data_IF_357218463612
#
_entry.id   IF_357218463612
#
_cell.length_a   1.000
_cell.length_b   1.000
_cell.length_c   1.000
_cell.angle_alpha   90.00
_cell.angle_beta   90.00
_cell.angle_gamma   90.00
#
_symmetry.space_group_name_H-M   'P 1'
#
loop_
_entity.id
_entity.type
_entity.pdbx_description
1 polymer ?
#
# COMPACT_ATOMS: atom_id res chain seq x y z
N UNK A 1 27.84 -27.55 -22.34
CA UNK A 1 26.29 -27.52 -22.01
C UNK A 1 25.92 -26.14 -21.53
N UNK A 2 25.71 -25.77 -22.40
CA UNK A 2 25.14 -24.11 -21.67
C UNK A 2 23.81 -24.41 -21.01
N UNK A 3 24.47 -24.52 -19.72
CA UNK A 3 22.66 -24.49 -18.90
C UNK A 3 22.44 -23.03 -19.02
N UNK A 4 21.34 -23.05 -19.61
CA UNK A 4 20.50 -21.91 -19.77
C UNK A 4 19.74 -21.76 -18.41
N UNK A 5 20.56 -20.75 -17.36
CA UNK A 5 19.81 -20.59 -16.57
C UNK A 5 18.65 -19.45 -17.33
N UNK A 6 18.01 -20.21 -16.94
CA UNK A 6 16.40 -19.13 -17.40
C UNK A 6 16.20 -18.45 -16.03
N UNK A 7 16.96 -17.02 -16.34
CA UNK A 7 16.26 -16.12 -15.91
C UNK A 7 14.92 -15.88 -15.71
N UNK A 8 14.14 -17.20 -14.94
CA UNK A 8 13.06 -17.01 -14.89
C UNK A 8 13.03 -15.87 -13.81
N UNK A 9 13.06 -14.80 -13.96
CA UNK A 9 12.19 -13.65 -13.17
C UNK A 9 11.29 -14.16 -12.50
N UNK A 10 11.08 -14.81 -11.55
CA UNK A 10 9.71 -15.00 -10.68
C UNK A 10 8.71 -13.98 -10.96
N UNK A 11 7.85 -14.75 -11.45
CA UNK A 11 6.53 -13.76 -11.87
C UNK A 11 6.35 -12.74 -10.18
N UNK A 12 6.29 -11.92 -10.17
CA UNK A 12 5.96 -11.48 -8.78
C UNK A 12 4.27 -11.49 -8.38
N UNK A 13 4.17 -11.68 -6.85
CA UNK A 13 2.85 -12.72 -6.63
C UNK A 13 1.96 -11.48 -6.48
N UNK A 14 0.72 -11.63 -7.76
CA UNK A 14 -0.16 -10.76 -7.20
C UNK A 14 -0.77 -11.14 -5.32
N UNK A 15 -0.98 -10.02 -5.28
CA UNK A 15 -1.57 -9.58 -3.86
C UNK A 15 -2.65 -8.67 -3.85
N UNK A 16 -3.37 -8.09 -5.17
CA UNK A 16 -4.31 -7.48 -4.86
C UNK A 16 -5.83 -8.11 -5.12
N UNK A 17 -6.67 -8.22 -4.16
CA UNK A 17 -7.80 -8.99 -4.54
C UNK A 17 -8.71 -8.02 -4.90
N UNK A 18 -9.11 -8.22 -6.32
CA UNK A 18 -10.16 -7.69 -7.35
C UNK A 18 -11.51 -7.86 -7.26
N UNK A 19 -12.19 -8.76 -5.97
CA UNK A 19 -13.24 -9.05 -6.19
C UNK A 19 -14.17 -8.82 -4.94
N UNK A 20 -13.40 -7.67 -3.70
CA UNK A 20 -13.76 -7.32 -2.91
C UNK A 20 -13.94 -5.61 -2.84
N UNK A 21 -14.81 -5.35 -1.96
CA UNK A 21 -15.35 -4.14 -2.30
C UNK A 21 -14.24 -3.15 -1.70
N UNK A 22 -13.61 -2.58 -2.03
CA UNK A 22 -12.43 -1.49 -1.11
C UNK A 22 -12.64 -0.91 -0.39
N UNK A 23 -13.83 0.00 0.00
CA UNK A 23 -14.69 0.31 0.94
C UNK A 23 -14.78 -0.38 1.94
N UNK A 24 -15.33 -1.48 2.24
CA UNK A 24 -15.64 -2.58 2.92
C UNK A 24 -14.36 -3.27 3.60
N UNK A 25 -13.15 -3.09 2.41
CA UNK A 25 -11.75 -3.60 3.28
C UNK A 25 -11.10 -2.58 3.86
N UNK A 26 -10.67 -1.60 3.78
CA UNK A 26 -10.90 -0.25 4.43
C UNK A 26 -11.65 -0.24 5.84
N UNK A 27 -12.71 -0.78 5.67
CA UNK A 27 -13.84 -0.59 7.35
C UNK A 27 -13.19 -1.50 8.38
N UNK A 28 -13.20 -2.23 7.57
CA UNK A 28 -12.39 -3.53 8.32
C UNK A 28 -11.14 -3.68 8.97
N UNK A 29 -10.30 -2.88 8.17
CA UNK A 29 -8.69 -2.69 7.90
C UNK A 29 -8.36 -1.96 9.30
N UNK A 30 -9.64 -0.87 9.14
CA UNK A 30 -10.03 0.20 10.78
C UNK A 30 -10.25 -0.53 11.72
N UNK A 31 -11.18 -1.58 12.01
CA UNK A 31 -11.70 -1.68 13.52
C UNK A 31 -10.66 -2.78 13.57
N UNK A 32 -10.17 -3.97 13.01
CA UNK A 32 -8.71 -4.35 13.45
C UNK A 32 -7.62 -3.28 13.78
N UNK A 33 -6.71 -2.89 12.79
CA UNK A 33 -5.91 -0.95 13.79
C UNK A 33 -6.22 -0.95 14.91
N UNK A 34 -7.68 -0.47 14.82
CA UNK A 34 -8.34 0.05 16.16
C UNK A 34 -8.16 -0.40 17.22
N UNK A 35 -8.25 -1.95 17.08
CA UNK A 35 -8.22 -2.90 18.20
C UNK A 35 -6.67 -3.55 18.51
N UNK A 36 -5.60 -3.26 17.70
CA UNK A 36 -4.00 -3.59 18.01
C UNK A 36 -3.55 -2.48 18.15
N UNK A 37 -4.30 -1.06 18.38
CA UNK A 37 -3.47 0.54 18.59
C UNK A 37 -2.78 0.60 17.21
N UNK A 38 -2.79 0.59 16.20
CA UNK A 38 -1.98 0.67 14.71
C UNK A 38 -2.80 1.72 14.01
N UNK A 39 -2.49 1.90 13.02
CA UNK A 39 -2.65 2.73 11.87
C UNK A 39 -3.15 1.81 10.66
N UNK A 40 -3.79 2.18 9.79
CA UNK A 40 -3.70 1.69 8.75
C UNK A 40 -2.86 1.90 7.44
N UNK A 41 -2.61 1.35 6.83
CA UNK A 41 -1.80 1.87 5.13
C UNK A 41 -2.40 1.35 4.06
N UNK A 42 -3.30 2.07 3.18
CA UNK A 42 -3.54 1.64 2.08
C UNK A 42 -2.64 1.82 0.86
N UNK A 43 -2.20 0.64 0.50
CA UNK A 43 -1.46 0.73 -0.97
C UNK A 43 -2.02 0.55 -2.01
N UNK A 44 -2.48 1.67 -2.45
CA UNK A 44 -3.26 1.51 -3.77
C UNK A 44 -2.65 1.63 -4.97
N UNK A 45 -3.44 0.20 -5.81
CA UNK A 45 -2.80 0.21 -7.06
C UNK A 45 -3.58 -1.11 -7.95
N UNK A 46 -3.19 -1.63 -7.79
CA UNK A 46 -3.54 -3.33 -8.70
C UNK A 46 -2.48 -4.37 -9.46
N UNK A 47 -2.68 -5.60 -9.67
CA UNK A 47 -1.98 -6.43 -10.12
C UNK A 47 -1.40 -6.25 -11.80
N UNK A 48 -2.07 -5.06 -11.79
CA UNK A 48 -1.43 -5.05 -13.47
C UNK A 48 -0.55 -3.88 -13.34
N UNK A 49 0.12 -3.64 -11.99
CA UNK A 49 0.97 -2.51 -12.14
C UNK A 49 2.52 -3.35 -11.41
N UNK A 50 3.39 -3.36 -12.27
CA UNK A 50 4.77 -3.68 -11.65
C UNK A 50 5.08 -3.26 -10.32
N UNK A 51 5.49 -1.66 -10.11
CA UNK A 51 5.97 -1.38 -9.57
C UNK A 51 5.29 -1.65 -8.10
N UNK A 52 3.55 -1.72 -7.94
CA UNK A 52 3.06 -2.13 -7.35
C UNK A 52 3.09 -3.76 -6.44
N UNK A 53 3.57 -4.45 -7.48
CA UNK A 53 3.76 -5.80 -6.78
C UNK A 53 5.30 -6.02 -6.42
N UNK A 54 6.14 -5.01 -6.87
CA UNK A 54 7.31 -4.94 -6.76
C UNK A 54 7.70 -4.37 -5.16
N UNK A 55 6.48 -3.00 -5.02
CA UNK A 55 6.80 -2.86 -3.54
C UNK A 55 6.33 -3.54 -2.60
N UNK A 56 4.76 -4.67 -2.34
CA UNK A 56 4.50 -5.73 -1.86
C UNK A 56 5.42 -7.06 -1.67
N UNK A 57 6.48 -7.13 -2.88
CA UNK A 57 7.63 -8.32 -2.77
C UNK A 57 8.80 -7.44 -1.68
N UNK A 58 8.84 -6.94 -2.20
CA UNK A 58 10.15 -5.76 -1.29
C UNK A 58 9.57 -5.62 0.47
N UNK A 59 8.45 -5.11 0.71
CA UNK A 59 8.05 -5.71 1.80
C UNK A 59 7.97 -6.65 2.89
N UNK A 60 7.83 -7.70 2.02
CA UNK A 60 7.66 -9.16 2.70
C UNK A 60 9.22 -9.83 2.62
N UNK A 61 9.93 -9.32 1.72
CA UNK A 61 11.64 -9.92 1.99
C UNK A 61 12.47 -8.84 2.79
N UNK A 62 12.03 -7.77 2.78
CA UNK A 62 13.26 -7.23 3.95
C UNK A 62 12.82 -6.95 5.08
N UNK A 63 13.59 -7.34 6.38
CA UNK A 63 12.92 -7.85 7.47
C UNK A 63 12.81 -6.72 7.98
N UNK A 64 13.74 -5.79 8.15
CA UNK A 64 13.50 -4.45 8.86
C UNK A 64 11.83 -3.77 8.54
N UNK A 65 11.69 -3.69 7.00
CA UNK A 65 10.78 -2.89 6.55
C UNK A 65 9.06 -3.70 7.30
N UNK A 66 9.85 -5.03 6.85
CA UNK A 66 8.63 -5.92 7.43
C UNK A 66 7.75 -6.08 8.80
N UNK A 67 9.60 -5.82 9.56
CA UNK A 67 8.67 -5.40 11.08
C UNK A 67 8.58 -4.47 11.46
N UNK A 68 8.89 -3.35 10.35
CA UNK A 68 8.44 -1.98 11.29
C UNK A 68 7.00 -2.03 10.55
N UNK A 69 6.33 -2.60 9.60
CA UNK A 69 4.84 -2.41 8.97
C UNK A 69 4.30 -3.53 10.42
N UNK A 70 4.52 -4.60 10.39
CA UNK A 70 4.04 -5.35 11.49
C UNK A 70 3.33 -4.87 12.82
N UNK A 71 4.51 -4.14 13.31
CA UNK A 71 4.30 -3.71 14.40
C UNK A 71 3.91 -2.53 14.85
N UNK A 72 3.68 -1.86 13.70
CA UNK A 72 2.50 -0.10 13.93
C UNK A 72 1.39 -0.10 12.77
N UNK A 73 1.07 -0.89 11.90
CA UNK A 73 0.16 -0.77 10.49
C UNK A 73 -0.52 -1.93 10.56
N UNK A 74 -1.32 -1.90 9.72
CA UNK A 74 -2.33 -2.70 9.04
C UNK A 74 -1.89 -2.58 7.64
N UNK A 75 -1.45 -2.94 6.77
CA UNK A 75 -1.06 -2.62 5.13
C UNK A 75 -1.54 -3.24 4.27
N UNK A 76 -3.04 -2.47 3.80
CA UNK A 76 -3.71 -3.18 3.10
C UNK A 76 -3.49 -3.10 1.34
N UNK A 77 -3.46 -4.02 0.60
CA UNK A 77 -3.43 -3.87 -1.24
C UNK A 77 -5.38 -3.79 -1.53
N UNK A 78 -5.08 -2.26 -1.97
CA UNK A 78 -6.84 -1.37 -1.88
C UNK A 78 -6.37 -1.70 -3.84
N UNK A 79 -7.22 -2.16 -4.07
CA UNK A 79 -7.24 -2.60 -5.79
C UNK A 79 -8.30 -1.19 -6.33
N UNK A 80 -7.33 -0.22 -7.48
CA UNK A 80 -8.20 0.43 -8.13
C UNK A 80 -7.96 0.07 -9.70
N UNK A 81 -8.67 0.07 -10.30
CA UNK A 81 -8.14 -0.11 -11.68
C UNK A 81 -9.37 1.19 -12.39
N UNK A 82 -8.24 2.27 -13.15
CA UNK A 82 -8.94 3.51 -13.74
C UNK A 82 -9.54 2.89 -15.34
N UNK A 83 -8.93 2.08 -15.92
CA UNK A 83 -9.76 1.48 -17.21
C UNK A 83 -11.08 0.29 -16.78
N UNK A 84 -11.27 -0.34 -15.51
CA UNK A 84 -12.43 -0.77 -15.76
C UNK A 84 -13.68 0.59 -15.09
N UNK A 85 -14.60 0.85 -16.52
CA UNK A 85 -15.56 1.59 -16.42
C UNK A 85 -16.75 1.01 -16.72
N UNK A 86 -17.90 0.91 -15.73
CA UNK A 86 -18.99 0.76 -16.00
C UNK A 86 -19.52 -0.02 -14.58
N UNK A 87 -20.57 1.00 -14.01
CA UNK A 87 -21.53 0.02 -12.86
C UNK A 87 -20.94 0.49 -11.71
N UNK A 88 -20.48 -0.49 -11.02
CA UNK A 88 -20.76 -0.81 -9.75
C UNK A 88 -19.16 -0.15 -9.12
N UNK A 89 -18.20 -0.79 -10.24
CA UNK A 89 -16.70 -0.73 -10.47
C UNK A 89 -16.42 0.51 -10.44
N UNK A 90 -17.21 1.21 -11.38
CA UNK A 90 -16.68 2.73 -11.37
C UNK A 90 -16.68 3.16 -10.36
N UNK A 91 -18.20 3.21 -9.67
CA UNK A 91 -18.66 4.04 -8.79
C UNK A 91 -17.85 3.75 -7.21
N UNK A 92 -17.73 2.21 -6.88
CA UNK A 92 -16.57 2.04 -6.03
C UNK A 92 -15.28 2.82 -6.20
N UNK A 93 -14.93 3.10 -7.31
CA UNK A 93 -13.79 3.42 -8.01
C UNK A 93 -13.27 5.02 -7.22
N UNK A 94 -14.76 5.40 -7.98
CA UNK A 94 -14.96 7.26 -7.51
C UNK A 94 -14.71 7.56 -5.61
N UNK A 95 -15.74 6.10 -5.39
CA UNK A 95 -15.77 6.90 -3.56
C UNK A 95 -14.68 6.57 -2.78
N UNK A 96 -13.82 5.40 -3.38
CA UNK A 96 -12.35 5.77 -3.33
C UNK A 96 -11.42 6.41 -3.38
N UNK A 97 -11.64 7.18 -3.96
CA UNK A 97 -10.77 8.29 -4.74
C UNK A 97 -11.37 9.60 -3.43
N UNK A 98 -12.91 9.62 -3.47
CA UNK A 98 -12.82 10.35 -2.38
C UNK A 98 -12.49 10.46 -1.10
N UNK A 99 -13.20 8.91 -0.48
CA UNK A 99 -12.61 8.78 0.50
C UNK A 99 -11.08 9.22 1.15
N UNK A 100 -10.12 8.69 -0.12
CA UNK A 100 -8.78 8.29 0.37
C UNK A 100 -8.08 10.16 -0.05
N UNK A 101 -8.56 11.21 -0.12
CA UNK A 101 -8.10 12.18 -1.36
C UNK A 101 -7.77 12.11 -2.49
N UNK A 102 -8.10 11.24 -2.89
CA UNK A 102 -7.71 11.84 -4.57
C UNK A 102 -6.00 10.97 -4.94
N UNK A 103 -5.75 9.86 -4.15
CA UNK A 103 -4.73 9.46 -4.36
C UNK A 103 -3.50 9.41 -5.77
N UNK A 104 -5.30 9.08 -6.62
CA UNK A 104 -4.36 8.43 -8.22
C UNK A 104 -3.74 9.73 -8.80
N UNK A 105 -3.79 10.97 -8.40
CA UNK A 105 -3.12 11.86 -9.18
C UNK A 105 -1.40 11.88 -8.56
N UNK A 106 -0.79 11.08 -7.94
CA UNK A 106 0.68 10.52 -7.40
C UNK A 106 0.85 9.49 -8.39
N UNK A 107 -0.22 9.23 -9.04
CA UNK A 107 0.44 7.56 -9.72
C UNK A 107 -0.07 6.13 -8.56
N UNK A 108 0.72 4.93 -9.16
CA UNK A 108 0.70 4.23 -8.37
C UNK A 108 1.95 3.16 -8.36
N UNK A 109 2.66 2.22 -6.76
CA UNK A 109 1.19 2.48 -5.98
C UNK A 109 1.50 3.77 -5.69
N UNK A 110 0.55 4.38 -5.37
CA UNK A 110 0.70 5.26 -3.93
C UNK A 110 -0.41 5.08 -2.78
N UNK A 111 0.47 5.48 -1.31
CA UNK A 111 0.39 5.01 -0.07
C UNK A 111 -0.35 6.21 0.75
N UNK A 112 -1.83 5.74 1.17
CA UNK A 112 -2.73 6.87 2.17
C UNK A 112 -2.01 5.98 3.44
N UNK A 113 -1.87 6.81 4.71
CA UNK A 113 -2.23 6.92 5.63
C UNK A 113 -3.25 6.99 6.72
N UNK A 114 -3.88 6.08 6.97
CA UNK A 114 -5.03 6.72 7.62
C UNK A 114 -5.02 6.44 9.28
N UNK A 115 -5.32 7.10 10.06
CA UNK A 115 -5.49 6.68 11.47
C UNK A 115 -6.23 5.73 11.93
N UNK A 116 -6.64 5.47 13.32
CA UNK A 116 -7.90 4.63 13.37
C UNK A 116 -9.18 4.86 13.54
N UNK A 117 -9.20 6.35 13.70
CA UNK A 117 -10.79 7.05 12.98
C UNK A 117 -10.79 7.04 11.49
N UNK A 118 -9.86 6.62 10.54
CA UNK A 118 -9.98 6.51 8.64
C UNK A 118 -9.99 8.25 8.84
N UNK A 119 -9.32 8.68 9.38
CA UNK A 119 -8.93 10.29 8.83
C UNK A 119 -7.47 10.19 7.91
N UNK A 120 -7.75 10.59 6.79
CA UNK A 120 -6.00 10.88 6.04
C UNK A 120 -5.46 11.71 6.96
N UNK A 121 -4.02 11.14 7.22
CA UNK A 121 -2.70 11.83 7.88
C UNK A 121 -2.29 11.93 6.94
N UNK A 122 -1.82 11.32 5.26
CA UNK A 122 -0.64 11.39 4.36
C UNK A 122 -0.38 10.54 3.14
N UNK A 123 -0.28 10.95 2.12
CA UNK A 123 -0.70 10.09 0.70
C UNK A 123 1.22 10.83 0.59
N UNK A 124 1.50 9.23 0.38
CA UNK A 124 2.56 9.46 0.32
C UNK A 124 2.91 8.85 -1.87
N UNK A 125 3.74 9.58 -2.09
CA UNK A 125 3.89 9.02 -3.72
C UNK A 125 5.44 8.39 -3.40
N UNK A 126 4.99 7.02 -4.19
CA UNK A 126 5.88 5.94 -4.04
C UNK A 126 7.14 6.16 -5.17
N UNK A 127 7.15 7.35 -5.84
CA UNK A 127 9.03 7.79 -6.63
C UNK A 127 9.62 8.08 -5.81
N UNK A 128 9.28 8.57 -4.60
CA UNK A 128 10.41 9.13 -3.78
C UNK A 128 10.47 8.03 -2.94
N UNK A 129 10.49 6.71 -3.22
CA UNK A 129 10.92 5.19 -2.36
C UNK A 129 11.78 4.89 -3.17
N UNK A 130 11.67 4.87 -4.65
CA UNK A 130 12.33 4.33 -5.15
C UNK A 130 14.10 4.31 -5.28
N UNK A 131 15.04 3.48 -5.58
CA UNK A 131 16.01 3.26 -5.88
C UNK A 131 16.26 2.46 -6.83
N UNK A 132 17.15 3.04 -7.91
CA UNK A 132 17.46 2.18 -9.17
C UNK A 132 15.90 1.66 -9.48
N UNK A 133 16.08 0.35 -9.91
CA UNK A 133 14.91 -0.76 -10.41
C UNK A 133 13.68 -1.11 -9.24
N UNK A 134 14.23 -0.76 -8.43
CA UNK A 134 13.56 -1.10 -6.99
C UNK A 134 13.07 -0.08 -5.89
N UNK A 135 13.08 -0.52 -4.47
CA UNK A 135 12.92 0.96 -3.79
C UNK A 135 13.96 0.69 -2.62
N UNK A 136 14.55 1.90 -2.24
CA UNK A 136 15.42 2.17 -1.03
C UNK A 136 14.97 1.51 0.83
N UNK A 137 15.21 0.73 0.86
CA UNK A 137 15.22 0.30 2.88
C UNK A 137 15.21 1.65 3.15
N UNK A 138 15.85 2.31 3.45
CA UNK A 138 16.23 3.60 4.37
C UNK A 138 15.38 4.67 3.79
N UNK A 139 14.66 4.91 2.81
CA UNK A 139 13.80 6.10 2.00
C UNK A 139 12.25 5.36 2.77
N UNK A 140 11.53 3.87 2.89
CA UNK A 140 10.87 3.04 2.92
C UNK A 140 10.82 3.18 4.20
N UNK A 141 11.82 2.70 5.58
CA UNK A 141 11.42 2.75 6.61
C UNK A 141 11.41 4.26 7.27
N UNK A 142 11.95 5.43 6.40
CA UNK A 142 11.99 6.90 6.73
C UNK A 142 10.22 7.40 6.75
N UNK A 143 9.70 6.60 5.70
CA UNK A 143 8.36 7.26 5.38
C UNK A 143 7.92 6.26 6.61
N UNK A 144 7.49 5.09 6.77
CA UNK A 144 6.90 4.02 7.92
C UNK A 144 7.21 4.92 9.07
N UNK A 145 8.27 5.40 9.66
CA UNK A 145 8.81 5.37 11.10
C UNK A 145 7.79 6.86 11.29
N UNK A 146 7.90 7.54 10.44
CA UNK A 146 7.23 9.06 10.42
C UNK A 146 5.89 9.37 10.74
N UNK A 147 5.34 7.96 10.19
CA UNK A 147 3.66 8.15 10.40
C UNK A 147 3.31 6.66 11.56
N UNK A 148 4.29 6.18 12.18
CA UNK A 148 3.67 5.15 13.07
C UNK A 148 2.50 5.81 14.25
N UNK A 149 1.89 5.18 14.50
CA UNK A 149 1.15 5.76 16.21
C UNK A 149 1.57 6.77 16.87
N UNK A 150 2.73 5.90 16.98
CA UNK A 150 3.69 6.78 18.36
C UNK A 150 4.49 8.11 17.66
N UNK A 151 4.58 8.25 16.39
CA UNK A 151 5.32 9.69 15.70
C UNK A 151 4.23 10.58 15.66
N UNK A 152 3.24 10.00 15.48
CA UNK A 152 2.30 10.99 14.91
C UNK A 152 1.51 11.24 16.85
N UNK A 153 1.46 10.63 17.92
CA UNK A 153 0.60 10.87 19.03
C UNK A 153 1.24 11.19 19.98
N UNK A 154 2.71 11.21 19.50
CA UNK A 154 4.09 11.66 20.44
C UNK A 154 3.76 13.17 21.00
N UNK A 155 2.77 13.39 22.06
CA UNK A 155 2.86 14.18 23.12
C UNK A 155 3.69 14.19 23.82
N UNK A 156 5.12 15.44 23.82
CA UNK A 156 5.61 15.96 24.94
C UNK A 156 5.02 16.12 26.06
#
# INVERSE_FOLDING_TARGET
MTVAVANAQEALKKVYNENINPMEQIDNALVKAKADGKYVVCQVGGNWCPWCLRFADFVEKDQEVSKMVGDNFELIHVNYDPRKSGDASANNAAKLMERLGNPARFGFPVFVVLDSEGNVLHIQDSSFLEEGKGYSEKKVLRFFRNWTPKAVENKQ
#
